data_IF_223008246179
#
_entry.id   IF_223008246179
#
_cell.length_a   1.000
_cell.length_b   1.000
_cell.length_c   1.000
_cell.angle_alpha   90.00
_cell.angle_beta   90.00
_cell.angle_gamma   90.00
#
_symmetry.space_group_name_H-M   'P 1'
#
loop_
_entity.id
_entity.type
_entity.pdbx_description
1 polymer ?
#
# COMPACT_ATOMS: atom_id res chain seq x y z
N UNK A 1 -11.81 -2.18 1.91
CA UNK A 1 -10.40 -2.17 1.87
C UNK A 1 -9.52 -1.36 2.67
N UNK A 2 -8.29 -1.57 2.98
CA UNK A 2 -7.58 -1.05 3.87
C UNK A 2 -6.69 0.22 2.95
N UNK A 3 -6.66 1.32 3.53
CA UNK A 3 -6.17 2.65 2.78
C UNK A 3 -4.75 2.68 2.71
N UNK A 4 -3.70 2.34 1.86
CA UNK A 4 -2.42 2.79 2.38
C UNK A 4 -2.25 4.12 2.09
N UNK A 5 -1.84 4.94 2.70
CA UNK A 5 -1.51 6.34 2.63
C UNK A 5 -0.16 6.69 2.30
N UNK A 6 0.20 7.26 1.24
CA UNK A 6 1.73 8.09 1.14
C UNK A 6 1.74 8.74 0.17
N UNK A 7 3.11 9.67 -0.02
CA UNK A 7 3.62 10.54 -0.70
C UNK A 7 4.62 10.24 -1.65
N UNK A 8 4.82 10.86 -2.53
CA UNK A 8 5.95 10.25 -3.63
C UNK A 8 6.50 11.84 -4.38
N UNK A 9 7.91 11.87 -4.19
CA UNK A 9 9.03 12.58 -4.80
C UNK A 9 9.95 12.46 -5.41
N UNK A 10 9.93 13.58 -6.16
CA UNK A 10 11.37 12.88 -7.21
C UNK A 10 12.24 14.62 -6.57
N UNK A 11 12.86 14.07 -5.93
CA UNK A 11 14.13 15.13 -5.33
C UNK A 11 12.98 16.04 -4.41
N UNK A 12 12.82 17.07 -5.10
CA UNK A 12 12.25 18.08 -4.18
C UNK A 12 10.53 18.63 -5.22
N UNK A 13 10.71 17.39 -6.11
CA UNK A 13 8.66 17.69 -6.80
C UNK A 13 8.37 16.78 -6.22
N UNK A 14 6.88 17.23 -5.47
CA UNK A 14 5.94 16.53 -5.56
C UNK A 14 5.35 15.60 -6.58
N UNK A 15 4.96 14.23 -6.62
CA UNK A 15 4.59 13.90 -7.84
C UNK A 15 2.90 13.45 -7.44
N UNK A 16 2.19 13.80 -8.27
CA UNK A 16 0.54 13.47 -7.93
C UNK A 16 0.24 12.75 -8.56
N UNK A 17 0.36 12.35 -10.09
CA UNK A 17 -0.48 11.56 -11.23
C UNK A 17 -0.39 10.38 -10.80
N UNK A 18 -1.42 10.09 -10.39
CA UNK A 18 -1.60 8.23 -9.83
C UNK A 18 -1.47 7.33 -11.11
N UNK A 19 -1.60 8.04 -12.48
CA UNK A 19 -0.65 6.70 -13.27
C UNK A 19 0.79 6.29 -13.28
N UNK A 20 1.41 6.85 -12.76
CA UNK A 20 2.88 6.90 -12.82
C UNK A 20 2.97 5.79 -11.75
N UNK A 21 2.27 5.44 -11.00
CA UNK A 21 2.06 4.58 -9.31
C UNK A 21 1.66 3.02 -9.90
N UNK A 22 2.28 1.53 -9.60
CA UNK A 22 1.42 0.33 -10.02
C UNK A 22 1.59 -0.38 -8.39
N UNK A 23 1.10 -1.46 -8.34
CA UNK A 23 1.08 -2.01 -6.95
C UNK A 23 0.93 -3.24 -7.25
N UNK A 24 1.67 -3.94 -6.27
CA UNK A 24 1.49 -5.08 -6.31
C UNK A 24 1.59 -5.77 -4.79
N UNK A 25 1.21 -7.08 -4.60
CA UNK A 25 1.31 -7.74 -3.15
C UNK A 25 1.78 -9.23 -3.64
N UNK A 26 2.60 -9.89 -2.41
CA UNK A 26 3.10 -10.95 -2.26
C UNK A 26 2.62 -11.93 -0.59
N UNK A 27 2.17 -12.69 -0.50
CA UNK A 27 1.95 -13.52 0.49
C UNK A 27 3.67 -13.68 0.70
N UNK A 28 3.87 -13.70 1.92
CA UNK A 28 4.84 -13.77 3.42
C UNK A 28 4.76 -15.00 4.50
N UNK A 29 5.85 -15.32 4.83
CA UNK A 29 6.20 -15.86 6.17
C UNK A 29 6.11 -14.66 6.65
N UNK A 30 4.88 -14.76 8.38
CA UNK A 30 5.02 -14.33 9.14
C UNK A 30 6.46 -13.82 9.73
N UNK A 31 6.50 -12.48 10.43
CA UNK A 31 8.16 -12.69 10.36
C UNK A 31 7.86 -11.95 12.08
N UNK A 32 8.57 -12.45 13.16
CA UNK A 32 8.71 -11.26 14.18
C UNK A 32 9.54 -10.45 14.32
N UNK A 33 10.70 -10.71 13.23
CA UNK A 33 12.00 -9.51 13.36
C UNK A 33 12.01 -8.19 11.99
N UNK A 34 10.35 -8.39 11.65
CA UNK A 34 10.24 -7.41 10.87
C UNK A 34 9.38 -6.39 11.26
N UNK A 35 8.88 -5.29 11.43
CA UNK A 35 8.12 -4.55 11.07
C UNK A 35 6.93 -4.96 10.75
N UNK A 36 6.01 -5.66 10.89
CA UNK A 36 4.35 -6.02 10.78
C UNK A 36 3.81 -4.78 10.80
N UNK A 37 2.39 -4.37 9.96
CA UNK A 37 1.10 -3.53 10.67
C UNK A 37 0.30 -4.53 10.52
N UNK A 38 -0.54 -4.41 11.86
CA UNK A 38 -1.93 -5.12 11.95
C UNK A 38 -2.84 -4.82 11.32
N UNK A 39 -3.87 -5.70 10.56
CA UNK A 39 -5.18 -5.24 9.76
C UNK A 39 -6.22 -5.60 10.40
N UNK A 40 -7.05 -4.95 11.51
CA UNK A 40 -7.94 -5.55 12.03
C UNK A 40 -9.13 -5.16 11.32
N UNK A 41 -9.52 -4.68 10.75
CA UNK A 41 -10.44 -4.44 9.67
C UNK A 41 -10.26 -4.74 7.82
N UNK A 42 -11.24 -5.49 7.64
CA UNK A 42 -11.39 -5.81 6.50
C UNK A 42 -12.50 -5.12 5.51
N UNK A 43 -12.83 -4.10 4.85
CA UNK A 43 -13.73 -3.18 4.63
C UNK A 43 -14.04 -4.22 3.28
N UNK A 44 -15.49 -4.29 2.66
CA UNK A 44 -15.43 -4.71 1.32
C UNK A 44 -15.56 -3.80 0.18
N UNK A 45 -14.80 -4.17 -0.94
CA UNK A 45 -14.80 -3.26 -2.13
C UNK A 45 -13.73 -3.37 -3.16
N UNK A 46 -13.70 -2.23 -4.53
CA UNK A 46 -13.02 -2.35 -5.20
C UNK A 46 -11.18 -1.80 -4.61
N UNK A 47 -10.55 -2.64 -5.40
CA UNK A 47 -9.10 -1.60 -5.40
C UNK A 47 -9.27 -0.15 -6.30
N UNK A 48 -9.15 0.84 -5.45
CA UNK A 48 -8.68 2.02 -6.25
C UNK A 48 -7.27 2.93 -5.91
N UNK A 49 -6.85 3.69 -6.62
CA UNK A 49 -5.30 4.76 -6.45
C UNK A 49 -6.55 5.53 -6.46
N UNK A 50 -6.17 6.83 -5.58
CA UNK A 50 -6.47 8.24 -5.85
C UNK A 50 -5.12 9.36 -5.37
N UNK A 51 -5.12 10.25 -6.08
CA UNK A 51 -4.65 11.64 -5.46
C UNK A 51 -5.30 12.44 -4.27
N UNK A 52 -5.27 12.87 -3.24
CA UNK A 52 -5.95 13.42 -2.31
C UNK A 52 -5.51 14.55 -2.21
N UNK A 53 -5.44 15.83 -2.96
CA UNK A 53 -5.19 17.45 -3.11
C UNK A 53 -5.28 17.85 -1.71
N UNK A 54 -6.50 17.76 -0.81
CA UNK A 54 -6.49 18.60 0.23
C UNK A 54 -5.57 18.01 1.55
N UNK A 55 -5.49 16.68 1.25
CA UNK A 55 -4.26 15.92 2.67
C UNK A 55 -3.01 15.41 1.83
N UNK A 56 -3.08 16.32 0.31
CA UNK A 56 -1.55 16.50 0.16
C UNK A 56 -0.77 14.89 -0.06
N UNK A 57 -1.81 14.15 -0.23
CA UNK A 57 -1.39 12.24 -0.61
C UNK A 57 -1.90 11.59 -1.56
N UNK A 58 -1.26 10.38 -1.68
CA UNK A 58 -2.23 9.24 -2.53
C UNK A 58 -2.67 8.42 -0.98
N UNK A 59 -3.90 8.02 -1.50
CA UNK A 59 -4.49 7.01 -1.06
C UNK A 59 -4.96 5.85 -1.98
N UNK A 60 -4.45 4.48 -1.79
CA UNK A 60 -4.49 3.48 -2.79
C UNK A 60 -5.42 2.72 -1.31
N UNK A 61 -6.37 2.20 -1.81
CA UNK A 61 -7.62 1.65 -1.24
C UNK A 61 -7.52 -0.01 -1.77
N UNK A 62 -7.12 -0.46 -0.56
CA UNK A 62 -6.45 -1.84 -1.23
C UNK A 62 -7.01 -2.99 -0.94
N UNK A 63 -8.20 -3.96 -1.71
CA UNK A 63 -8.78 -5.17 -1.51
C UNK A 63 -7.86 -5.86 -0.73
N UNK A 64 -7.66 -5.92 0.30
CA UNK A 64 -7.05 -7.55 0.81
C UNK A 64 -7.71 -8.71 0.53
N UNK A 65 -6.69 -9.48 0.61
CA UNK A 65 -6.93 -10.69 0.67
C UNK A 65 -7.50 -11.76 2.03
N UNK A 66 -8.45 -12.64 2.26
CA UNK A 66 -9.04 -12.81 3.19
C UNK A 66 -7.87 -14.16 3.92
N UNK A 67 -8.19 -14.42 5.31
CA UNK A 67 -7.62 -15.26 6.06
C UNK A 67 -6.68 -14.51 7.23
N UNK A 68 -7.25 -14.75 8.19
CA UNK A 68 -6.53 -14.61 9.54
C UNK A 68 -5.13 -15.18 9.60
N UNK A 69 -4.45 -14.24 10.83
CA UNK A 69 -3.29 -14.71 10.80
C UNK A 69 -2.00 -14.95 9.93
N UNK A 70 -2.23 -14.06 8.30
CA UNK A 70 -1.64 -14.87 7.39
C UNK A 70 -1.01 -13.00 7.03
N UNK A 71 0.53 -12.91 6.50
CA UNK A 71 1.26 -12.07 6.01
C UNK A 71 1.40 -11.82 4.57
N UNK A 72 1.04 -10.59 4.51
CA UNK A 72 1.27 -9.81 3.20
C UNK A 72 2.45 -8.72 2.76
N UNK A 73 3.27 -8.94 1.82
CA UNK A 73 3.98 -7.59 1.57
C UNK A 73 3.13 -7.14 0.37
N UNK A 74 3.16 -5.78 0.76
CA UNK A 74 2.12 -4.56 -0.39
C UNK A 74 3.36 -3.88 -0.81
N UNK A 75 3.86 -3.73 -2.57
CA UNK A 75 5.04 -3.04 -2.91
C UNK A 75 4.14 -2.10 -3.68
N UNK A 76 4.71 -0.88 -3.43
CA UNK A 76 4.45 0.24 -4.52
C UNK A 76 5.64 0.92 -5.30
N UNK A 77 5.43 0.59 -7.02
CA UNK A 77 6.26 1.14 -7.55
C UNK A 77 6.10 1.93 -8.70
N UNK A 78 6.93 3.07 -8.75
CA UNK A 78 6.95 4.47 -9.24
C UNK A 78 7.06 3.80 -10.96
N UNK A 79 7.10 4.84 -11.70
CA UNK A 79 6.89 4.82 -13.44
C UNK A 79 8.61 4.31 -13.91
N UNK A 80 9.45 5.11 -12.77
CA UNK A 80 11.11 5.08 -13.04
C UNK A 80 11.87 4.25 -11.91
N UNK A 81 11.10 3.01 -11.49
CA UNK A 81 11.38 1.74 -11.85
C UNK A 81 11.61 1.88 -9.91
N UNK A 82 12.09 2.76 -9.08
CA UNK A 82 11.66 2.80 -7.64
C UNK A 82 10.71 2.30 -6.90
N UNK A 83 10.78 1.77 -5.69
CA UNK A 83 9.55 0.92 -5.41
C UNK A 83 9.89 1.36 -3.38
N UNK A 84 8.69 1.11 -2.69
CA UNK A 84 8.59 1.27 -1.54
C UNK A 84 7.56 -0.09 -0.95
N UNK A 85 7.91 -0.51 -0.02
CA UNK A 85 7.13 -1.64 0.67
C UNK A 85 6.66 -1.75 1.23
N UNK A 86 5.71 -2.46 2.62
CA UNK A 86 5.07 -2.61 3.85
C UNK A 86 4.31 -4.06 4.17
N UNK A 87 4.86 -4.48 5.13
CA UNK A 87 4.12 -5.97 5.47
C UNK A 87 3.51 -6.09 6.53
N UNK A 88 2.37 -6.44 6.31
CA UNK A 88 0.85 -6.60 7.16
C UNK A 88 0.83 -7.92 7.27
N UNK A 89 -0.17 -8.36 8.84
CA UNK A 89 -0.71 -9.00 9.25
C UNK A 89 -2.06 -8.54 8.95
N UNK A 90 -2.81 -10.24 8.47
CA UNK A 90 -4.42 -10.32 8.42
C UNK A 90 -4.84 -10.68 9.73
N UNK A 91 -5.71 -10.35 10.55
CA UNK A 91 -6.43 -10.25 11.93
C UNK A 91 -7.63 -11.23 11.36
#
# INVERSE_FOLDING_TARGET
TVPAKFEVFAGATEITDPSLMSFSMARITCSLTVLQDDIETTVTGSTSLRYDITAGQFIYNWKTPTGAGTCYQLTMKAADGSSISANFKLK
#
